data_IF_001495543289
#
_entry.id   IF_001495543289
#
_cell.length_a   1.000
_cell.length_b   1.000
_cell.length_c   1.000
_cell.angle_alpha   90.00
_cell.angle_beta   90.00
_cell.angle_gamma   90.00
#
_symmetry.space_group_name_H-M   'P 1'
#
loop_
_entity.id
_entity.type
_entity.pdbx_description
1 polymer ?
#
# COMPACT_ATOMS: atom_id res chain seq x y z
N UNK A 1 -17.36 -1.84 13.45
CA UNK A 1 -16.52 -2.43 12.55
C UNK A 1 -16.93 -3.86 12.30
N UNK A 2 -17.97 -3.49 11.42
CA UNK A 2 -18.29 -5.36 11.00
C UNK A 2 -17.51 -6.93 10.39
N UNK A 3 -17.60 -7.88 10.48
CA UNK A 3 -17.01 -8.95 9.94
C UNK A 3 -17.73 -10.11 9.99
N UNK A 4 -16.83 -10.28 8.60
CA UNK A 4 -17.50 -11.43 7.92
C UNK A 4 -16.63 -12.19 7.01
N UNK A 5 -16.67 -13.54 7.08
CA UNK A 5 -15.73 -14.42 6.09
C UNK A 5 -16.39 -14.51 4.87
N UNK A 6 -15.25 -14.81 3.87
CA UNK A 6 -16.11 -14.46 2.92
C UNK A 6 -16.18 -15.81 2.06
N UNK A 7 -17.18 -16.07 1.12
CA UNK A 7 -17.31 -17.08 0.47
C UNK A 7 -15.80 -17.33 -0.82
N UNK A 8 -15.58 -18.62 -0.83
CA UNK A 8 -14.98 -19.43 -1.79
C UNK A 8 -15.20 -18.33 -3.14
N UNK A 9 -15.77 -18.53 -3.41
CA UNK A 9 -15.99 -17.58 -4.68
C UNK A 9 -15.75 -15.90 -4.66
N UNK A 10 -16.00 -15.66 -3.45
CA UNK A 10 -15.89 -14.05 -3.36
C UNK A 10 -14.19 -13.73 -3.18
N UNK A 11 -13.93 -14.65 -2.38
CA UNK A 11 -12.66 -14.67 -2.20
C UNK A 11 -11.45 -14.51 -3.29
N UNK A 12 -11.80 -16.07 -3.69
CA UNK A 12 -11.11 -15.73 -5.64
C UNK A 12 -11.36 -14.62 -6.04
N UNK A 13 -12.33 -14.19 -6.71
CA UNK A 13 -12.86 -12.55 -6.98
C UNK A 13 -12.01 -11.72 -6.77
N UNK A 14 -11.68 -11.27 -5.83
CA UNK A 14 -11.02 -10.29 -4.26
C UNK A 14 -9.33 -10.93 -5.17
N UNK A 15 -8.79 -12.30 -4.51
CA UNK A 15 -7.37 -12.77 -5.20
C UNK A 15 -7.49 -12.06 -6.73
N UNK A 16 -8.36 -12.27 -7.78
CA UNK A 16 -8.27 -12.10 -8.73
C UNK A 16 -7.51 -10.38 -8.95
N UNK A 17 -8.49 -10.07 -8.73
CA UNK A 17 -8.16 -8.19 -8.73
C UNK A 17 -7.00 -7.58 -8.35
N UNK A 18 -7.06 -8.20 -6.85
CA UNK A 18 -5.38 -7.95 -6.16
C UNK A 18 -4.15 -8.71 -7.30
N UNK A 19 -3.88 -9.48 -7.93
CA UNK A 19 -3.27 -10.10 -8.73
C UNK A 19 -3.05 -9.27 -9.76
N UNK A 20 -4.35 -8.74 -10.63
CA UNK A 20 -3.92 -7.70 -11.46
C UNK A 20 -3.77 -6.64 -11.09
N UNK A 21 -4.16 -5.98 -10.05
CA UNK A 21 -3.74 -5.00 -9.15
C UNK A 21 -2.41 -4.06 -9.38
N UNK A 22 -2.06 -5.69 -8.72
CA UNK A 22 -0.27 -5.16 -8.19
C UNK A 22 0.38 -6.07 -8.96
N UNK A 23 0.29 -6.76 -10.16
CA UNK A 23 0.90 -7.85 -11.48
C UNK A 23 2.21 -8.42 -10.37
N UNK A 24 1.62 -9.02 -9.11
CA UNK A 24 2.03 -9.81 -8.57
C UNK A 24 1.29 -11.67 -7.92
N UNK A 25 1.58 -12.15 -8.36
CA UNK A 25 1.04 -13.64 -8.23
C UNK A 25 0.65 -14.17 -6.70
N UNK A 26 -0.44 -13.91 -6.53
CA UNK A 26 -0.49 -14.33 -5.11
C UNK A 26 -1.12 -15.74 -5.01
N UNK A 27 -0.16 -15.83 -3.65
CA UNK A 27 -0.71 -17.37 -3.48
C UNK A 27 -2.29 -17.99 -3.02
N UNK A 28 -2.65 -19.26 -3.23
CA UNK A 28 -3.84 -19.35 -2.51
C UNK A 28 -4.13 -19.44 -0.93
N UNK A 29 -4.92 -18.16 -0.63
CA UNK A 29 -5.49 -18.13 0.63
C UNK A 29 -7.14 -18.70 1.10
N UNK A 30 -6.98 -19.99 1.77
CA UNK A 30 -7.98 -20.75 1.98
C UNK A 30 -9.01 -19.99 2.65
N UNK A 31 -9.06 -18.86 3.38
CA UNK A 31 -10.30 -18.22 3.64
C UNK A 31 -9.87 -16.31 3.81
N UNK A 32 -10.42 -15.55 3.44
CA UNK A 32 -10.41 -14.83 3.58
C UNK A 32 -11.62 -13.72 4.90
N UNK A 33 -11.43 -13.04 5.72
CA UNK A 33 -12.26 -11.69 6.14
C UNK A 33 -12.20 -10.65 5.75
N UNK A 34 -13.59 -10.28 5.82
CA UNK A 34 -13.45 -8.96 5.35
C UNK A 34 -13.88 -8.45 6.53
N UNK A 35 -13.16 -6.91 7.23
CA UNK A 35 -13.34 -5.89 8.38
C UNK A 35 -14.21 -5.17 7.59
N UNK A 36 -15.13 -4.08 7.92
CA UNK A 36 -15.75 -2.87 7.14
C UNK A 36 -15.14 -1.79 8.37
N UNK A 37 -14.60 -1.29 7.63
CA UNK A 37 -13.60 0.01 8.59
C UNK A 37 -15.04 1.27 8.49
N UNK A 38 -15.37 1.28 7.29
CA UNK A 38 -15.98 2.83 7.00
C UNK A 38 -16.66 2.29 5.80
N UNK A 39 -17.58 3.63 5.28
CA UNK A 39 -18.32 3.44 3.60
C UNK A 39 -17.51 2.80 2.79
N UNK A 40 -15.77 3.25 2.84
CA UNK A 40 -15.50 2.94 1.77
C UNK A 40 -14.33 2.28 1.65
N UNK A 41 -13.85 2.10 2.95
CA UNK A 41 -12.46 1.35 3.25
C UNK A 41 -13.10 -0.51 4.12
N UNK A 42 -12.45 -1.11 3.69
CA UNK A 42 -12.34 -2.49 4.33
C UNK A 42 -10.97 -2.94 4.52
N UNK A 43 -10.29 -3.39 6.06
CA UNK A 43 -9.26 -4.65 6.16
C UNK A 43 -9.83 -6.22 5.40
N UNK A 44 -8.78 -6.60 4.62
CA UNK A 44 -9.11 -7.96 4.19
C UNK A 44 -7.57 -8.99 5.11
N UNK A 45 -8.03 -9.53 5.97
CA UNK A 45 -7.48 -10.75 6.30
C UNK A 45 -7.08 -12.71 5.68
N UNK A 46 -6.76 -12.54 5.85
CA UNK A 46 -6.03 -14.54 5.70
C UNK A 46 -4.63 -14.87 6.42
N UNK A 47 -4.90 -16.04 6.11
CA UNK A 47 -3.46 -16.68 6.50
C UNK A 47 -2.45 -15.97 6.09
N UNK A 48 -1.97 -14.97 6.82
CA UNK A 48 -0.39 -14.56 6.60
C UNK A 48 -0.47 -13.71 5.62
N UNK A 49 -1.76 -13.15 5.49
CA UNK A 49 -2.12 -12.06 4.27
C UNK A 49 -3.15 -11.10 5.14
N UNK A 50 -2.63 -9.45 4.97
CA UNK A 50 -3.49 -8.43 5.29
C UNK A 50 -3.43 -7.66 3.67
N UNK A 51 -4.59 -6.87 3.67
CA UNK A 51 -4.46 -5.85 2.53
C UNK A 51 -5.44 -5.09 2.80
N UNK A 52 -5.82 -3.68 2.53
CA UNK A 52 -6.38 -2.45 3.01
C UNK A 52 -7.24 -2.54 1.04
N UNK A 53 -8.36 -2.09 1.27
CA UNK A 53 -9.51 -1.71 0.31
C UNK A 53 -9.67 -0.56 0.98
N UNK A 54 -9.62 0.60 -0.27
CA UNK A 54 -10.29 2.10 -0.65
C UNK A 54 -11.03 2.51 -1.74
N UNK A 55 -11.68 2.24 -1.67
CA UNK A 55 -12.67 2.14 -2.87
C UNK A 55 -12.45 1.28 -3.72
N UNK A 56 -11.85 1.18 -4.97
CA UNK A 56 -12.02 0.38 -5.80
C UNK A 56 -10.36 -0.02 -6.10
N UNK A 57 -9.54 0.40 -5.02
CA UNK A 57 -8.56 0.19 -5.20
C UNK A 57 -7.72 -0.37 -3.53
N UNK A 58 -6.93 -1.65 -3.91
CA UNK A 58 -6.34 -2.35 -2.94
C UNK A 58 -4.85 -2.59 -2.61
N UNK A 59 -4.43 -2.27 -1.35
CA UNK A 59 -2.96 -1.70 -0.92
C UNK A 59 -2.41 -2.98 -0.09
N UNK A 60 -1.20 -3.55 -0.18
CA UNK A 60 -0.49 -4.10 0.63
C UNK A 60 -0.46 -3.80 2.34
N UNK A 61 -0.92 -4.26 3.22
CA UNK A 61 -0.78 -3.57 4.43
C UNK A 61 0.66 -3.43 5.26
N UNK A 62 0.76 -2.80 5.74
CA UNK A 62 2.45 -1.93 6.08
C UNK A 62 2.89 -3.22 6.79
N UNK A 63 2.17 -4.01 7.73
CA UNK A 63 2.56 -4.53 8.83
C UNK A 63 3.35 -6.17 7.59
N UNK A 64 2.93 -6.51 6.07
CA UNK A 64 3.13 -7.17 5.67
C UNK A 64 4.19 -7.17 4.71
N UNK A 65 5.65 -7.20 5.34
CA UNK A 65 6.83 -7.02 4.88
C UNK A 65 7.98 -7.66 3.53
N UNK A 66 7.28 -8.85 3.95
CA UNK A 66 7.90 -9.55 2.89
C UNK A 66 6.92 -9.71 1.73
N UNK A 67 6.07 -9.21 1.72
CA UNK A 67 4.50 -8.92 0.79
C UNK A 67 5.56 -7.39 0.00
N UNK A 68 5.44 -6.53 0.48
CA UNK A 68 5.90 -5.52 0.19
C UNK A 68 7.57 -5.23 -0.29
N UNK A 69 8.25 -5.93 -0.35
CA UNK A 69 9.39 -6.20 -0.91
C UNK A 69 9.23 -6.37 -2.36
N UNK A 70 8.26 -7.10 -2.57
CA UNK A 70 7.15 -7.53 -4.27
C UNK A 70 6.93 -6.66 -4.92
N UNK A 71 6.53 -4.68 -3.89
CA UNK A 71 5.95 -3.93 -4.79
C UNK A 71 7.38 -2.93 -5.14
N UNK A 72 7.47 -1.79 -5.87
CA UNK A 72 8.03 -0.84 -6.78
C UNK A 72 7.84 0.03 -5.27
N UNK A 73 9.05 0.65 -5.42
CA UNK A 73 9.53 1.59 -3.81
C UNK A 73 10.17 2.79 -4.52
N UNK A 74 9.99 3.42 -3.75
CA UNK A 74 10.76 4.74 -3.12
C UNK A 74 10.92 4.87 -2.08
N UNK A 75 12.16 6.09 -1.82
CA UNK A 75 12.76 5.90 -0.76
C UNK A 75 13.15 7.41 -0.53
N UNK A 76 12.67 7.86 0.56
CA UNK A 76 12.49 9.07 0.88
C UNK A 76 13.91 9.61 1.78
N UNK A 77 14.06 10.46 2.07
CA UNK A 77 15.21 11.19 3.07
C UNK A 77 14.45 11.29 4.32
N UNK A 78 15.54 11.21 5.56
CA UNK A 78 14.97 11.89 6.46
C UNK A 78 13.66 12.93 6.78
N UNK A 79 13.89 14.13 6.24
CA UNK A 79 13.13 15.27 6.35
C UNK A 79 11.42 15.49 5.90
N UNK A 80 12.12 14.02 5.20
CA UNK A 80 10.12 13.73 4.78
C UNK A 80 9.45 12.59 5.69
N UNK A 81 10.37 11.86 6.14
CA UNK A 81 9.79 11.05 6.91
C UNK A 81 8.76 11.63 7.87
N UNK A 82 8.57 12.26 8.59
CA UNK A 82 7.09 13.23 9.60
C UNK A 82 6.34 13.75 8.65
N UNK A 83 7.02 14.14 7.44
CA UNK A 83 5.29 14.48 6.40
C UNK A 83 4.31 13.35 5.80
N UNK A 84 5.32 12.24 5.65
CA UNK A 84 4.52 11.12 4.90
C UNK A 84 3.65 10.42 6.03
N UNK A 85 4.28 10.18 7.70
CA UNK A 85 3.63 9.53 9.15
C UNK A 85 2.34 10.48 9.30
N UNK A 86 2.34 11.70 8.53
CA UNK A 86 1.03 12.68 8.92
C UNK A 86 -0.01 12.79 7.63
N UNK A 87 0.44 11.81 6.68
CA UNK A 87 -0.46 11.87 5.46
C UNK A 87 -0.02 12.55 4.21
N UNK A 88 0.83 13.15 3.95
CA UNK A 88 1.53 14.24 3.24
C UNK A 88 2.13 13.01 1.94
N UNK A 89 1.04 13.70 0.83
CA UNK A 89 1.82 12.89 -0.69
C UNK A 89 3.34 13.13 -0.75
N UNK A 90 3.84 12.09 -1.48
CA UNK A 90 5.31 12.11 -1.43
C UNK A 90 5.99 12.83 -2.79
N UNK A 91 6.35 14.02 -2.52
CA UNK A 91 7.16 15.09 -3.35
C UNK A 91 8.19 14.56 -4.01
N UNK A 92 8.61 14.76 -5.46
CA UNK A 92 9.81 14.46 -5.81
C UNK A 92 10.95 14.81 -4.96
N UNK A 93 11.39 16.22 -5.08
CA UNK A 93 12.59 16.78 -4.00
C UNK A 93 12.98 15.94 -2.87
N UNK A 94 11.78 15.08 -2.03
CA UNK A 94 12.45 14.04 -1.06
C UNK A 94 12.57 12.93 -1.15
N UNK A 95 12.50 12.77 -2.83
CA UNK A 95 13.02 11.43 -3.12
C UNK A 95 14.51 11.04 -3.29
N UNK A 96 15.38 9.78 -2.87
CA UNK A 96 16.64 9.95 -2.93
C UNK A 96 17.07 8.55 -4.00
N UNK A 97 16.24 7.71 -3.47
CA UNK A 97 16.23 6.07 -4.76
C UNK A 97 15.16 6.25 -4.89
N UNK A 98 14.62 5.27 -5.95
CA UNK A 98 13.51 4.53 -6.57
C UNK A 98 14.02 3.38 -7.33
N UNK A 99 13.21 2.21 -7.28
CA UNK A 99 13.06 1.24 -8.13
C UNK A 99 12.22 1.87 -9.52
N UNK A 100 12.49 0.58 -10.82
CA UNK A 100 11.55 0.54 -11.53
C UNK A 100 10.00 0.63 -10.92
N UNK A 101 8.92 1.99 -12.01
CA UNK A 101 7.52 2.06 -11.24
C UNK A 101 6.90 2.54 -12.66
N UNK A 102 5.45 2.42 -13.25
CA UNK A 102 4.57 2.95 -13.82
C UNK A 102 4.19 3.80 -12.94
N UNK A 103 3.23 4.59 -14.12
CA UNK A 103 1.85 5.15 -13.10
C UNK A 103 0.99 4.53 -12.86
N UNK A 104 -0.07 4.93 -12.08
CA UNK A 104 -0.78 4.36 -11.45
C UNK A 104 -0.28 2.75 -10.76
N UNK A 105 0.94 2.64 -10.57
CA UNK A 105 1.13 1.59 -10.07
C UNK A 105 0.82 1.83 -8.05
N UNK A 106 0.78 0.30 -7.78
CA UNK A 106 1.16 0.36 -6.24
C UNK A 106 2.97 0.05 -5.94
N UNK A 107 3.09 1.41 -4.77
CA UNK A 107 4.44 1.94 -4.69
C UNK A 107 4.56 1.82 -2.89
N UNK A 108 5.00 0.90 -2.30
CA UNK A 108 6.24 1.39 -1.09
C UNK A 108 7.13 2.40 -0.50
N UNK A 109 6.61 3.32 -0.05
CA UNK A 109 7.47 4.48 0.27
C UNK A 109 8.08 3.90 1.25
N UNK A 110 9.55 4.05 1.40
CA UNK A 110 10.55 3.82 2.67
C UNK A 110 11.67 4.51 2.85
N UNK A 111 11.97 4.56 3.83
CA UNK A 111 13.24 5.73 4.82
C UNK A 111 14.42 5.20 4.35
N UNK A 112 15.63 6.28 3.75
CA UNK A 112 16.86 5.85 3.52
C UNK A 112 17.83 5.09 4.82
N UNK A 113 17.64 6.07 6.01
CA UNK A 113 18.62 5.05 6.61
C UNK A 113 18.42 3.36 7.22
N UNK A 114 17.18 3.24 7.62
CA UNK A 114 16.87 1.22 7.71
C UNK A 114 16.29 1.14 7.07
N UNK A 115 15.92 1.85 5.95
CA UNK A 115 14.87 1.08 4.93
C UNK A 115 13.47 0.64 5.40
N UNK A 116 12.88 1.22 6.31
CA UNK A 116 11.75 1.01 7.21
C UNK A 116 10.49 1.63 5.98
N UNK A 117 9.55 0.85 5.75
CA UNK A 117 8.23 1.14 5.24
C UNK A 117 7.40 1.76 6.04
N UNK A 118 6.92 3.13 5.84
CA UNK A 118 6.47 4.14 6.16
C UNK A 118 4.91 4.38 5.42
N UNK A 119 5.08 4.07 3.89
CA UNK A 119 3.95 4.26 3.55
C UNK A 119 3.39 3.77 2.11
N UNK A 120 1.97 3.09 1.77
CA UNK A 120 1.61 2.19 0.65
C UNK A 120 0.97 3.60 -0.02
N UNK A 121 1.22 3.74 -1.47
CA UNK A 121 0.15 4.99 -2.33
C UNK A 121 0.28 3.98 -3.53
N UNK A 122 0.12 5.26 -4.54
CA UNK A 122 -0.19 5.41 -5.71
C UNK A 122 0.75 5.98 -6.25
N UNK A 123 1.44 5.73 -7.69
CA UNK A 123 2.07 6.50 -8.22
C UNK A 123 1.46 7.11 -9.49
N UNK A 124 1.97 9.17 -9.35
CA UNK A 124 1.40 9.59 -10.48
C UNK A 124 2.31 9.49 -11.55
N UNK A 125 3.40 9.00 -11.31
CA UNK A 125 4.14 9.19 -12.32
C UNK A 125 5.01 7.85 -12.85
N UNK A 126 5.46 7.89 -14.39
CA UNK A 126 6.55 6.91 -14.26
C UNK A 126 7.80 6.61 -14.08
N UNK A 127 8.82 5.66 -14.63
CA UNK A 127 9.84 5.90 -14.51
C UNK A 127 11.00 7.02 -15.14
N UNK A 128 10.10 6.84 -16.81
CA UNK A 128 10.90 8.36 -17.33
C UNK A 128 9.87 9.56 -16.75
N UNK A 129 9.06 9.93 -16.28
CA UNK A 129 8.80 10.78 -15.62
C UNK A 129 9.78 11.16 -14.59
N UNK A 130 9.70 10.01 -13.72
CA UNK A 130 10.67 10.25 -12.12
C UNK A 130 12.28 10.82 -12.84
N UNK A 131 12.71 10.39 -13.81
CA UNK A 131 14.25 11.13 -14.34
C UNK A 131 13.75 12.69 -15.00
N UNK A 132 13.26 12.68 -15.52
CA UNK A 132 12.47 14.18 -15.94
C UNK A 132 11.88 15.36 -14.92
N UNK A 133 11.37 15.07 -14.22
CA UNK A 133 10.71 15.94 -13.26
C UNK A 133 11.82 16.23 -12.07
N UNK A 134 11.93 17.97 -11.48
CA UNK A 134 12.94 17.80 -10.70
C UNK A 134 11.73 18.13 -9.35
N UNK A 135 10.71 18.40 -9.44
CA UNK A 135 9.45 19.33 -8.44
C UNK A 135 8.20 17.99 -9.07
N UNK A 136 6.92 18.32 -8.05
CA UNK A 136 5.80 17.73 -8.39
C UNK A 136 5.57 16.67 -7.37
N UNK A 137 4.01 16.13 -7.49
CA UNK A 137 3.88 14.72 -7.11
C UNK A 137 4.33 13.39 -7.01
N UNK A 138 4.82 12.85 -6.81
CA UNK A 138 5.19 11.61 -7.51
C UNK A 138 4.21 10.28 -6.79
N UNK A 139 4.18 10.53 -5.01
CA UNK A 139 3.23 9.14 -5.55
C UNK A 139 2.08 9.72 -4.51
N UNK A 140 0.60 9.33 -4.31
CA UNK A 140 -0.77 9.71 -3.61
C UNK A 140 -0.93 8.91 -2.53
N UNK A 141 0.00 9.71 -1.08
CA UNK A 141 -0.05 8.45 0.02
C UNK A 141 -1.65 8.06 0.34
N UNK A 142 -1.85 6.83 0.23
CA UNK A 142 -3.24 5.84 0.65
C UNK A 142 -3.25 5.34 1.88
N UNK A 143 -1.63 4.89 2.43
CA UNK A 143 -1.90 4.24 3.79
C UNK A 143 -0.79 4.33 4.47
N UNK A 144 -0.58 5.09 5.28
CA UNK A 144 0.72 5.15 6.46
C UNK A 144 0.83 4.81 7.61
N UNK A 145 2.03 4.85 8.53
CA UNK A 145 1.90 4.67 9.66
C UNK A 145 1.67 5.28 10.78
N UNK A 146 0.51 4.91 11.63
CA UNK A 146 -0.19 5.96 11.99
C UNK A 146 -1.31 6.70 11.68
N UNK A 147 -1.87 6.04 10.32
CA UNK A 147 -3.21 6.76 10.18
C UNK A 147 -4.50 5.46 10.73
N UNK A 148 -5.78 5.88 10.08
CA UNK A 148 -6.66 5.76 10.76
C UNK A 148 -7.19 3.65 10.94
N UNK A 149 -6.39 3.29 9.58
CA UNK A 149 -6.67 2.13 9.23
C UNK A 149 -5.46 1.10 9.93
N UNK A 150 -4.04 2.22 10.01
CA UNK A 150 -2.92 1.19 10.73
C UNK A 150 -3.62 1.24 12.48
N UNK A 151 -3.80 1.87 12.89
CA UNK A 151 -4.92 1.87 14.32
C UNK A 151 -6.18 0.89 14.22
N UNK A 152 -6.88 1.12 13.60
CA UNK A 152 -7.97 -0.20 12.82
C UNK A 152 -7.64 -1.41 13.56
N UNK A 153 -6.67 -1.33 12.51
CA UNK A 153 -6.18 -3.33 12.30
C UNK A 153 -5.50 -3.62 13.35
N UNK A 154 -4.66 -2.95 14.91
CA UNK A 154 -4.69 -3.04 15.88
C UNK A 154 -5.83 -4.09 17.06
N UNK A 155 -6.99 -3.27 16.49
CA UNK A 155 -8.10 -3.90 17.10
C UNK A 155 -8.82 -5.08 16.61
N UNK A 156 -8.05 -5.45 15.73
CA UNK A 156 -8.78 -6.96 14.99
C UNK A 156 -7.79 -8.12 15.51
N UNK A 157 -8.29 -8.73 15.79
CA UNK A 157 -7.68 -10.20 16.93
C UNK A 157 -7.43 -11.62 15.78
#
# INVERSE_FOLDING_TARGET
MKSHALSKSSSNEILDKITSQWHIVMPKIKTLVLHELDEHSSLITGDSFKALKIDDVYLPFLTETSLLEKFPKVIVDTGAIKFVCNGANIMRPGVKRYTELKKDDIVCVAEESHNKYLAVGKSFVSNDDMQNITKGEVVKNLHYISDKYWEAAKLIK
#
